data_IF_628433720802
#
_entry.id   IF_628433720802
#
_cell.length_a   1.000
_cell.length_b   1.000
_cell.length_c   1.000
_cell.angle_alpha   90.00
_cell.angle_beta   90.00
_cell.angle_gamma   90.00
#
_symmetry.space_group_name_H-M   'P 1'
#
loop_
_entity.id
_entity.type
_entity.pdbx_description
1 polymer ?
#
# COMPACT_ATOMS: atom_id res chain seq x y z
N UNK A 1 21.60 27.04 -6.13
CA UNK A 1 20.96 25.93 -5.26
C UNK A 1 21.04 25.67 -4.30
N UNK A 2 20.03 26.44 -3.40
CA UNK A 2 19.96 26.74 -1.68
C UNK A 2 18.90 26.83 -1.15
N UNK A 3 17.77 26.05 -1.75
CA UNK A 3 16.26 25.53 -1.16
C UNK A 3 16.45 24.53 -0.24
N UNK A 4 17.22 23.70 0.07
CA UNK A 4 17.09 22.48 1.32
C UNK A 4 17.75 23.38 2.78
N UNK A 5 18.15 24.40 2.73
CA UNK A 5 18.36 24.41 3.88
C UNK A 5 17.71 25.63 4.78
N UNK A 6 16.42 25.87 4.27
CA UNK A 6 15.34 26.62 5.18
C UNK A 6 14.08 25.28 5.55
N UNK A 7 14.42 24.01 4.96
CA UNK A 7 13.11 23.13 5.18
C UNK A 7 13.30 22.67 6.77
N UNK A 8 14.47 22.00 7.60
CA UNK A 8 14.67 22.21 8.90
C UNK A 8 15.40 21.02 9.12
N UNK A 9 15.34 19.97 9.68
CA UNK A 9 15.73 18.83 10.02
C UNK A 9 15.57 17.76 9.26
N UNK A 10 16.19 16.78 8.29
CA UNK A 10 15.56 15.76 7.66
C UNK A 10 15.21 14.54 8.36
N UNK A 11 14.38 14.06 8.09
CA UNK A 11 13.57 13.25 8.91
C UNK A 11 13.74 11.94 8.02
N UNK A 12 13.41 10.11 8.67
CA UNK A 12 14.06 9.08 8.07
C UNK A 12 12.56 8.91 7.03
N UNK A 13 11.68 9.89 7.52
CA UNK A 13 10.10 9.26 6.79
C UNK A 13 10.07 9.82 5.71
N UNK A 14 9.41 9.57 4.63
CA UNK A 14 8.87 9.56 3.00
C UNK A 14 7.62 10.71 2.85
N UNK A 15 7.59 11.46 2.26
CA UNK A 15 6.02 12.00 2.20
C UNK A 15 5.09 10.80 1.46
N UNK A 16 4.07 10.67 2.08
CA UNK A 16 2.66 9.73 1.67
C UNK A 16 2.27 10.22 0.05
N UNK A 17 2.45 11.30 -0.45
CA UNK A 17 1.61 12.02 -1.32
C UNK A 17 2.97 12.08 -2.61
N UNK A 18 4.39 12.10 -2.35
CA UNK A 18 4.87 11.89 -3.45
C UNK A 18 6.22 10.60 -2.99
N UNK A 19 6.29 10.59 -2.12
CA UNK A 19 7.21 9.62 -1.81
C UNK A 19 8.58 10.14 -1.64
N UNK A 20 9.04 11.58 -1.88
CA UNK A 20 10.35 12.32 -1.68
C UNK A 20 10.52 12.23 0.32
N UNK A 21 11.91 12.96 0.40
CA UNK A 21 12.17 13.20 1.21
C UNK A 21 11.92 14.10 2.52
N UNK A 22 11.11 14.06 4.04
CA UNK A 22 10.89 14.87 4.68
C UNK A 22 12.04 15.60 5.18
N UNK A 23 11.16 17.00 5.64
CA UNK A 23 12.54 17.81 6.76
C UNK A 23 11.19 17.63 8.10
N UNK A 24 11.63 17.68 8.99
CA UNK A 24 10.91 17.86 10.36
C UNK A 24 11.33 19.56 10.74
N UNK A 25 10.18 19.94 11.20
CA UNK A 25 10.43 21.10 11.36
C UNK A 25 8.99 21.26 13.32
N UNK A 26 10.57 21.87 14.03
CA UNK A 26 9.55 22.78 14.93
C UNK A 26 9.14 23.96 15.07
N UNK A 27 7.62 24.09 15.20
CA UNK A 27 7.07 24.77 15.18
C UNK A 27 6.62 25.48 17.01
N UNK A 28 7.22 25.79 17.19
CA UNK A 28 6.86 25.77 18.66
C UNK A 28 6.76 24.38 19.70
N UNK A 29 5.71 24.22 19.66
CA UNK A 29 5.35 23.13 20.53
C UNK A 29 5.05 21.90 19.41
N UNK A 30 4.61 22.50 18.21
CA UNK A 30 3.89 21.15 17.32
C UNK A 30 5.20 20.98 16.01
N UNK A 31 5.14 19.53 16.22
CA UNK A 31 5.63 18.98 14.83
C UNK A 31 5.02 18.95 13.59
N UNK A 32 6.21 19.39 12.62
CA UNK A 32 5.19 19.61 11.34
C UNK A 32 6.59 18.81 10.07
N UNK A 33 6.00 18.06 9.18
CA UNK A 33 6.65 17.52 8.19
C UNK A 33 6.75 18.54 6.81
N UNK A 34 7.35 18.62 6.16
CA UNK A 34 7.38 18.98 4.63
C UNK A 34 8.57 18.26 3.60
N UNK A 35 7.99 18.12 2.25
CA UNK A 35 8.47 17.76 1.60
C UNK A 35 8.87 18.74 0.54
N UNK A 36 9.81 18.42 -0.05
CA UNK A 36 10.33 19.29 -1.10
C UNK A 36 9.37 19.94 -2.50
N UNK A 37 8.08 18.94 -2.53
CA UNK A 37 7.20 19.44 -3.41
C UNK A 37 6.28 20.62 -2.97
N UNK A 38 6.68 20.52 -1.23
CA UNK A 38 5.70 21.57 -0.59
C UNK A 38 4.35 20.82 -0.07
N UNK A 39 3.98 19.88 0.27
CA UNK A 39 3.33 18.90 1.10
C UNK A 39 3.64 19.26 2.45
N UNK A 40 2.62 19.91 3.38
CA UNK A 40 3.04 20.31 4.78
C UNK A 40 2.07 19.22 5.79
N UNK A 41 2.51 18.96 6.62
CA UNK A 41 1.69 17.65 7.49
C UNK A 41 2.08 17.93 9.06
N UNK A 42 1.09 17.55 9.72
CA UNK A 42 1.10 17.55 11.07
C UNK A 42 1.55 16.18 11.50
N UNK A 43 2.27 16.01 12.90
CA UNK A 43 2.44 14.75 13.00
C UNK A 43 1.17 13.63 12.89
N UNK A 44 0.06 14.37 13.53
CA UNK A 44 -0.86 13.72 13.03
C UNK A 44 -2.00 13.12 12.02
N UNK A 45 -1.45 14.65 10.80
CA UNK A 45 -2.22 14.40 9.73
C UNK A 45 -0.91 12.68 8.89
N UNK A 46 0.22 13.10 9.82
CA UNK A 46 1.04 12.55 8.62
C UNK A 46 1.10 10.52 9.21
N UNK A 47 0.82 10.46 10.43
CA UNK A 47 0.24 9.14 10.83
C UNK A 47 -1.09 8.54 10.06
N UNK A 48 -2.15 9.69 9.83
CA UNK A 48 -3.20 8.84 9.33
C UNK A 48 -3.10 8.81 7.70
N UNK A 49 -1.78 9.90 7.22
CA UNK A 49 -1.90 9.59 5.86
C UNK A 49 -0.69 8.09 5.60
N UNK A 50 -0.10 7.90 6.29
CA UNK A 50 0.49 6.72 6.29
C UNK A 50 -0.50 5.29 6.64
N UNK A 51 -1.07 5.25 7.89
CA UNK A 51 -2.27 4.57 7.21
C UNK A 51 -2.99 4.55 5.98
N UNK A 52 -3.33 5.46 5.42
CA UNK A 52 -4.08 5.45 4.12
C UNK A 52 -3.80 5.01 3.04
N UNK A 53 -2.24 5.45 2.86
CA UNK A 53 -1.17 4.95 2.45
C UNK A 53 -1.03 3.61 1.88
N UNK A 54 -0.94 2.70 3.50
CA UNK A 54 -1.09 1.23 3.38
C UNK A 54 -2.38 0.87 3.07
N UNK A 55 -3.16 1.08 3.01
CA UNK A 55 -4.67 0.62 2.73
C UNK A 55 -5.00 0.56 1.05
N UNK A 56 -4.31 1.58 0.65
CA UNK A 56 -4.51 1.95 -0.75
C UNK A 56 -3.50 0.89 -1.71
N UNK A 57 -2.46 0.64 -0.87
CA UNK A 57 -1.08 -0.26 -0.95
C UNK A 57 -1.69 -1.78 -0.91
N UNK A 58 -2.39 -2.19 -0.06
CA UNK A 58 -2.85 -3.73 0.24
C UNK A 58 -3.81 -3.98 -0.86
N UNK A 59 -4.72 -2.63 -0.65
CA UNK A 59 -5.91 -2.94 -1.93
C UNK A 59 -5.01 -3.05 -3.48
N UNK A 60 -4.04 -2.38 -3.69
CA UNK A 60 -3.79 -2.65 -4.96
C UNK A 60 -3.13 -3.91 -5.39
N UNK A 61 -2.09 -4.81 -3.96
CA UNK A 61 -1.86 -5.79 -3.90
C UNK A 61 -3.04 -7.05 -4.41
N UNK A 62 -3.64 -6.79 -3.90
CA UNK A 62 -5.11 -7.41 -4.25
C UNK A 62 -5.57 -7.50 -5.32
N UNK A 63 -5.70 -6.39 -5.74
CA UNK A 63 -6.29 -6.14 -7.12
C UNK A 63 -5.63 -7.20 -8.00
N UNK A 64 -3.83 -6.88 -8.01
CA UNK A 64 -2.72 -7.20 -9.05
C UNK A 64 -3.22 -9.32 -8.45
N UNK A 65 -3.09 -9.48 -6.99
CA UNK A 65 -3.37 -11.32 -7.00
C UNK A 65 -4.37 -11.42 -7.50
N UNK A 66 -5.50 -10.96 -7.98
CA UNK A 66 -7.13 -11.43 -8.19
C UNK A 66 -6.74 -11.49 -9.88
N UNK A 67 -5.61 -9.83 -10.30
CA UNK A 67 -6.06 -10.27 -11.60
C UNK A 67 -4.78 -11.71 -12.11
N UNK A 68 -3.56 -11.51 -11.37
CA UNK A 68 -2.70 -12.76 -11.73
C UNK A 68 -3.37 -14.27 -11.35
N UNK A 69 -4.18 -14.52 -10.81
CA UNK A 69 -5.21 -15.69 -10.34
C UNK A 69 -5.81 -15.68 -11.30
N UNK A 70 -6.73 -14.82 -12.03
CA UNK A 70 -7.50 -15.13 -13.42
C UNK A 70 -6.84 -15.24 -14.62
N UNK A 71 -5.66 -14.83 -14.77
CA UNK A 71 -4.71 -15.18 -16.04
C UNK A 71 -4.16 -16.15 -15.51
N UNK A 72 -3.93 -16.85 -14.75
CA UNK A 72 -2.86 -17.93 -14.48
C UNK A 72 -4.49 -19.26 -14.63
N UNK A 73 -5.59 -18.72 -14.42
CA UNK A 73 -6.59 -19.89 -14.85
C UNK A 73 -7.33 -19.64 -15.96
N UNK A 74 -6.91 -18.96 -16.89
CA UNK A 74 -7.26 -18.75 -18.57
C UNK A 74 -5.72 -19.67 -19.01
N UNK A 75 -4.78 -19.21 -18.49
CA UNK A 75 -3.52 -20.26 -19.09
C UNK A 75 -3.53 -21.60 -18.90
N UNK A 76 -3.98 -22.21 -17.43
CA UNK A 76 -4.18 -23.11 -17.61
C UNK A 76 -5.03 -23.94 -18.40
N UNK A 77 -6.32 -23.19 -18.42
CA UNK A 77 -8.10 -24.06 -19.18
C UNK A 77 -7.15 -24.12 -20.67
N UNK A 78 -6.36 -23.12 -21.19
CA UNK A 78 -6.43 -23.04 -22.52
C UNK A 78 -4.99 -24.17 -22.69
N UNK A 79 -4.12 -24.58 -21.66
CA UNK A 79 -3.06 -25.29 -21.96
C UNK A 79 -3.63 -26.94 -21.83
N UNK A 80 -5.00 -26.81 -20.66
CA UNK A 80 -5.61 -28.07 -21.05
C UNK A 80 -6.09 -28.43 -22.69
N UNK A 81 -6.56 -27.57 -23.13
CA UNK A 81 -7.68 -27.50 -23.95
C UNK A 81 -6.43 -27.85 -25.78
N UNK A 82 -5.35 -27.79 -25.34
CA UNK A 82 -4.09 -28.30 -26.13
C UNK A 82 -3.42 -29.08 -25.85
N UNK A 83 -3.41 -29.97 -24.91
CA UNK A 83 -3.07 -31.18 -24.16
C UNK A 83 -1.79 -31.07 -23.28
N UNK A 84 -1.48 -30.19 -22.96
CA UNK A 84 -0.17 -29.97 -21.99
C UNK A 84 -0.71 -30.03 -20.92
N UNK A 85 -1.25 -30.84 -20.70
CA UNK A 85 -1.88 -31.07 -19.45
C UNK A 85 -0.31 -30.58 -17.95
N UNK A 86 0.91 -31.33 -18.12
CA UNK A 86 1.57 -30.77 -17.22
C UNK A 86 1.86 -29.01 -17.07
N UNK A 87 1.44 -28.36 -18.12
CA UNK A 87 1.78 -26.73 -17.74
C UNK A 87 0.31 -26.39 -17.34
N UNK A 88 -0.30 -26.80 -17.92
CA UNK A 88 -1.82 -26.66 -16.86
C UNK A 88 -1.65 -26.66 -15.38
N UNK A 89 -1.50 -27.91 -15.06
CA UNK A 89 -1.36 -28.17 -13.38
C UNK A 89 -0.40 -27.40 -13.21
N UNK A 90 0.89 -26.84 -13.59
CA UNK A 90 1.36 -25.52 -12.81
C UNK A 90 0.91 -24.66 -12.59
N UNK A 91 0.06 -24.23 -13.37
CA UNK A 91 -0.45 -23.11 -14.09
C UNK A 91 -1.82 -22.72 -12.65
N UNK A 92 -2.60 -24.24 -12.81
CA UNK A 92 -3.84 -24.19 -11.73
C UNK A 92 -2.69 -24.03 -10.62
N UNK A 93 -1.95 -24.65 -9.89
CA UNK A 93 -1.30 -24.39 -8.65
C UNK A 93 -1.11 -23.03 -8.52
N UNK A 94 0.07 -22.35 -9.52
CA UNK A 94 0.01 -20.65 -9.32
C UNK A 94 -1.45 -19.79 -9.09
N UNK A 95 -2.46 -20.65 -10.17
CA UNK A 95 -3.52 -19.76 -9.61
C UNK A 95 -4.44 -19.77 -7.95
N UNK A 96 -4.20 -21.04 -7.98
CA UNK A 96 -4.84 -21.17 -6.08
C UNK A 96 -3.73 -20.79 -5.02
N UNK A 97 -2.65 -20.35 -5.43
CA UNK A 97 -1.86 -19.95 -4.64
C UNK A 97 -1.97 -18.23 -4.62
N UNK A 98 -1.71 -17.79 -6.11
CA UNK A 98 -2.74 -16.59 -5.81
C UNK A 98 -4.41 -16.00 -5.47
N UNK A 99 -4.99 -16.84 -5.69
CA UNK A 99 -6.24 -16.98 -5.37
C UNK A 99 -6.17 -17.46 -3.70
N UNK A 100 -5.17 -17.54 -2.84
CA UNK A 100 -5.01 -17.91 -1.42
C UNK A 100 -4.63 -17.05 -0.77
N UNK A 101 -3.67 -15.86 -1.72
CA UNK A 101 -2.72 -14.61 -1.44
C UNK A 101 -4.12 -13.60 -1.16
N UNK A 102 -4.48 -13.53 -2.51
CA UNK A 102 -5.76 -12.45 -2.24
C UNK A 102 -6.52 -12.39 -1.04
N UNK A 103 -7.18 -13.67 -0.52
CA UNK A 103 -7.82 -13.78 0.65
C UNK A 103 -6.98 -13.37 1.63
N UNK A 104 -6.39 -13.58 1.90
CA UNK A 104 -5.42 -13.08 2.96
C UNK A 104 -5.58 -11.98 2.84
N UNK A 105 -4.99 -11.06 2.04
CA UNK A 105 -4.72 -9.64 1.54
C UNK A 105 -6.57 -9.19 2.00
N UNK A 106 -7.38 -9.61 1.61
CA UNK A 106 -8.79 -9.36 2.02
C UNK A 106 -8.97 -9.22 3.62
N UNK A 107 -8.59 -10.15 4.20
CA UNK A 107 -8.65 -10.22 5.79
C UNK A 107 -7.91 -8.90 6.00
N UNK A 108 -6.86 -8.82 5.79
CA UNK A 108 -5.93 -7.95 6.25
C UNK A 108 -6.42 -6.15 6.12
N UNK A 109 -7.12 -5.90 5.05
CA UNK A 109 -7.82 -4.77 4.75
C UNK A 109 -8.82 -4.52 5.91
N UNK A 110 -9.69 -5.45 5.70
CA UNK A 110 -11.02 -5.79 6.48
C UNK A 110 -10.60 -5.65 8.35
N UNK A 111 -9.68 -6.11 8.78
CA UNK A 111 -9.27 -5.80 10.24
C UNK A 111 -8.74 -4.60 10.26
N UNK A 112 -8.01 -4.27 9.36
CA UNK A 112 -7.56 -2.49 9.30
C UNK A 112 -9.04 -1.88 9.26
N UNK A 113 -9.93 -1.60 8.40
CA UNK A 113 -11.38 -1.04 8.84
C UNK A 113 -11.68 -1.13 10.05
N UNK A 114 -12.06 -1.98 11.02
CA UNK A 114 -12.24 -2.49 11.99
C UNK A 114 -11.76 -1.69 12.89
N UNK A 115 -10.38 -1.56 13.15
CA UNK A 115 -9.25 -0.86 13.96
C UNK A 115 -9.58 0.49 13.87
N UNK A 116 -9.79 0.80 12.50
CA UNK A 116 -10.09 2.83 12.38
C UNK A 116 -11.41 3.10 12.61
N UNK A 117 -12.62 2.42 12.84
CA UNK A 117 -13.76 2.68 12.88
C UNK A 117 -13.40 2.78 14.82
N UNK A 118 -13.04 2.49 15.38
CA UNK A 118 -12.94 2.82 16.66
C UNK A 118 -12.19 3.94 17.05
N UNK A 119 -11.61 3.90 16.21
CA UNK A 119 -10.92 5.73 16.61
C UNK A 119 -11.22 6.67 16.03
N UNK A 120 -12.12 6.75 15.74
CA UNK A 120 -13.09 7.92 15.22
C UNK A 120 -14.45 8.30 15.78
N UNK A 121 -14.65 8.08 17.34
CA UNK A 121 -15.63 8.17 17.93
C UNK A 121 -15.05 9.72 19.08
N UNK A 122 -15.31 10.94 18.54
CA UNK A 122 -14.85 11.74 19.55
C UNK A 122 -15.98 12.16 20.46
N UNK A 123 -15.68 12.19 22.03
CA UNK A 123 -16.25 12.90 22.76
C UNK A 123 -16.42 14.61 22.64
#
# INVERSE_FOLDING_TARGET
MDTDKKLGKLSPFTCPECHGPLWEIEDGKLLRYRCHAGHALSAEAMLSAQSAEADSTMERLLRVHQQRAAMAHRIAARDRAEGRLESAGRMEQRARDYDGDAELIKKLILDCDDGSRHVQEPM
#
